data_IF_759231708074
#
_entry.id   IF_759231708074
#
_cell.length_a   1.000
_cell.length_b   1.000
_cell.length_c   1.000
_cell.angle_alpha   90.00
_cell.angle_beta   90.00
_cell.angle_gamma   90.00
#
_symmetry.space_group_name_H-M   'P 1'
#
loop_
_entity.id
_entity.type
_entity.pdbx_description
1 polymer ?
#
# COMPACT_ATOMS: atom_id res chain seq x y z
N UNK A 1 32.38 -5.83 2.61
CA UNK A 1 33.59 -7.10 2.38
C UNK A 1 33.87 -7.34 1.12
N UNK A 2 35.18 -7.64 0.95
CA UNK A 2 35.49 -7.94 -0.61
C UNK A 2 34.68 -8.16 -1.54
N UNK A 3 34.16 -8.62 -2.60
CA UNK A 3 33.76 -9.57 -3.56
C UNK A 3 34.30 -10.78 -3.68
N UNK A 4 33.35 -11.61 -3.17
CA UNK A 4 33.29 -13.53 -3.51
C UNK A 4 34.04 -13.83 -2.29
N UNK A 5 33.79 -13.27 -1.19
CA UNK A 5 33.72 -13.86 0.42
C UNK A 5 32.64 -14.28 0.76
N UNK A 6 32.36 -15.34 1.43
CA UNK A 6 31.21 -15.89 2.15
C UNK A 6 31.21 -14.84 3.81
N UNK A 7 30.15 -14.46 4.24
CA UNK A 7 30.06 -13.41 5.09
C UNK A 7 29.42 -14.40 6.09
N UNK A 8 29.48 -14.14 7.66
CA UNK A 8 29.05 -15.07 8.68
C UNK A 8 27.38 -14.17 9.05
N UNK A 9 26.74 -13.44 8.54
CA UNK A 9 25.44 -13.16 8.71
C UNK A 9 24.23 -14.09 9.00
N UNK A 10 23.42 -13.92 9.83
CA UNK A 10 22.70 -14.88 10.29
C UNK A 10 21.45 -14.34 8.86
N UNK A 11 20.33 -15.53 8.45
CA UNK A 11 19.18 -15.75 7.72
C UNK A 11 18.18 -14.75 8.54
N UNK A 12 17.62 -13.69 7.80
CA UNK A 12 16.68 -12.97 8.24
C UNK A 12 16.89 -12.26 9.40
N UNK A 13 18.24 -11.74 9.56
CA UNK A 13 18.15 -11.29 10.80
C UNK A 13 17.99 -9.22 10.66
N UNK A 14 17.79 -8.95 9.25
CA UNK A 14 16.87 -7.74 9.38
C UNK A 14 15.33 -8.21 9.27
N UNK A 15 14.61 -7.07 10.53
CA UNK A 15 13.22 -7.35 10.23
C UNK A 15 12.51 -5.75 10.14
N UNK A 16 11.62 -5.72 9.52
CA UNK A 16 10.77 -4.36 9.10
C UNK A 16 9.99 -3.90 10.36
N UNK A 17 8.92 -2.64 10.52
CA UNK A 17 7.95 -2.32 11.02
C UNK A 17 6.90 -3.33 10.61
N UNK A 18 6.09 -2.94 11.87
CA UNK A 18 4.49 -3.67 10.97
C UNK A 18 3.56 -2.95 10.50
N UNK A 19 3.11 -3.88 9.36
CA UNK A 19 2.34 -3.24 8.23
C UNK A 19 0.97 -3.25 9.42
N UNK A 20 0.48 -1.97 8.95
CA UNK A 20 -1.02 -2.09 9.28
C UNK A 20 -2.07 -0.90 8.12
N UNK A 21 -3.25 -1.55 7.72
CA UNK A 21 -4.15 -0.69 6.83
C UNK A 21 -5.33 -0.95 7.30
N UNK A 22 -6.02 0.05 5.98
CA UNK A 22 -7.69 -0.24 6.11
C UNK A 22 -8.30 0.65 5.12
N UNK A 23 -8.67 -0.27 4.41
CA UNK A 23 -9.52 0.39 3.04
C UNK A 23 -10.83 0.02 3.02
N UNK A 24 -11.66 1.06 2.79
CA UNK A 24 -13.09 0.97 2.51
C UNK A 24 -13.51 1.42 1.38
N UNK A 25 -14.74 1.03 0.94
CA UNK A 25 -15.34 1.17 -0.44
C UNK A 25 -17.34 1.46 0.36
N UNK A 26 -17.47 2.72 -0.28
CA UNK A 26 -19.01 3.15 0.12
C UNK A 26 -19.59 3.11 -1.03
N UNK A 27 -20.67 2.24 -1.62
CA UNK A 27 -21.62 2.23 -2.54
C UNK A 27 -22.55 2.65 -2.37
N UNK A 28 -24.02 3.23 -3.32
CA UNK A 28 -25.19 3.91 -3.16
C UNK A 28 -25.79 3.34 -4.35
N UNK A 29 -27.11 3.40 -4.60
CA UNK A 29 -28.04 3.24 -6.18
C UNK A 29 -29.02 4.19 -5.30
N UNK A 30 -29.59 5.01 -6.69
CA UNK A 30 -30.24 6.17 -6.65
C UNK A 30 -31.00 5.63 -7.36
N UNK A 31 -32.38 5.27 -7.42
CA UNK A 31 -33.30 5.20 -8.19
C UNK A 31 -33.63 6.40 -8.86
N UNK A 32 -33.86 6.75 -10.47
CA UNK A 32 -33.83 7.89 -10.85
C UNK A 32 -35.58 7.69 -11.52
N UNK A 33 -36.33 8.38 -12.10
CA UNK A 33 -36.86 8.40 -12.87
C UNK A 33 -37.35 7.41 -13.76
N UNK A 34 -38.46 6.62 -13.92
CA UNK A 34 -38.32 5.40 -14.96
C UNK A 34 -37.81 4.22 -14.49
N UNK A 35 -37.07 3.75 -15.68
CA UNK A 35 -36.37 2.01 -14.49
C UNK A 35 -35.09 2.18 -14.82
N UNK A 36 -34.91 3.54 -14.61
CA UNK A 36 -33.25 4.50 -14.76
C UNK A 36 -32.68 4.22 -13.54
N UNK A 37 -31.46 3.69 -13.17
CA UNK A 37 -30.42 3.81 -11.61
C UNK A 37 -29.25 4.60 -11.76
N UNK A 38 -28.80 5.67 -11.00
CA UNK A 38 -27.61 5.77 -10.74
C UNK A 38 -26.50 4.93 -9.74
N UNK A 39 -25.57 4.73 -9.72
CA UNK A 39 -24.56 3.81 -8.53
C UNK A 39 -23.60 4.69 -8.32
N UNK A 40 -23.94 5.58 -7.00
CA UNK A 40 -22.24 5.99 -7.07
C UNK A 40 -21.47 5.29 -6.20
N UNK A 41 -20.04 4.99 -5.92
CA UNK A 41 -19.00 4.18 -5.64
C UNK A 41 -17.60 4.95 -5.31
N UNK A 42 -17.10 5.17 -3.51
CA UNK A 42 -16.36 5.69 -3.68
C UNK A 42 -15.46 4.72 -2.84
N UNK A 43 -14.45 4.62 -3.18
CA UNK A 43 -13.37 3.69 -2.77
C UNK A 43 -12.11 4.91 -2.60
N UNK A 44 -11.47 4.28 -0.93
CA UNK A 44 -11.10 4.92 -0.24
C UNK A 44 -9.91 3.94 -0.08
N UNK A 45 -8.54 3.37 -0.26
CA UNK A 45 -7.30 3.06 0.16
C UNK A 45 -6.21 3.65 0.81
N UNK A 46 -6.19 3.04 2.25
CA UNK A 46 -5.23 3.82 3.31
C UNK A 46 -6.36 5.03 3.98
N UNK A 47 -7.36 4.73 4.21
CA UNK A 47 -7.91 5.43 5.16
C UNK A 47 -7.46 6.26 5.78
N UNK A 48 -6.70 6.19 7.07
CA UNK A 48 -5.90 6.75 7.93
C UNK A 48 -4.64 7.42 7.22
N UNK A 49 -4.13 7.29 5.67
CA UNK A 49 -3.20 7.97 5.07
C UNK A 49 -1.56 7.49 6.19
N UNK A 50 -1.64 6.33 6.65
CA UNK A 50 -0.42 5.64 7.48
C UNK A 50 0.49 5.79 6.54
N UNK A 51 1.41 5.58 6.78
CA UNK A 51 3.05 5.50 6.31
C UNK A 51 3.11 3.96 6.81
N UNK A 52 2.99 2.96 5.85
CA UNK A 52 3.44 1.92 6.17
C UNK A 52 5.02 2.24 5.87
N UNK A 53 6.36 1.75 6.54
CA UNK A 53 7.55 1.38 5.94
C UNK A 53 8.06 0.23 5.70
N UNK A 54 9.03 0.33 4.56
CA UNK A 54 9.14 -1.28 3.82
C UNK A 54 10.60 -1.45 4.69
N UNK A 55 11.02 -2.71 3.85
CA UNK A 55 11.94 -3.48 4.59
C UNK A 55 13.50 -3.22 4.38
N UNK A 56 14.21 -2.89 5.75
CA UNK A 56 15.63 -2.32 5.38
C UNK A 56 16.26 -3.01 4.37
N UNK A 57 17.02 -1.98 3.78
CA UNK A 57 18.50 -2.58 3.04
C UNK A 57 19.20 -3.66 2.62
N UNK A 58 18.67 -4.31 2.39
CA UNK A 58 19.88 -5.78 2.37
C UNK A 58 21.33 -6.07 1.93
N UNK A 59 21.34 -4.77 1.22
CA UNK A 59 22.63 -4.55 0.27
C UNK A 59 23.88 -4.49 1.09
N UNK A 60 24.59 -5.04 1.81
CA UNK A 60 25.63 -4.54 2.83
C UNK A 60 26.68 -4.21 1.92
N UNK A 61 27.48 -3.80 0.78
CA UNK A 61 28.76 -3.09 0.26
C UNK A 61 27.63 -1.83 0.25
N UNK A 62 26.67 -1.16 0.04
CA UNK A 62 25.93 0.48 0.80
C UNK A 62 26.13 0.94 1.86
N UNK A 63 25.80 2.45 1.41
CA UNK A 63 25.72 3.31 2.69
C UNK A 63 25.00 3.09 3.48
N UNK A 64 23.92 2.40 2.31
CA UNK A 64 22.09 2.61 3.14
C UNK A 64 22.00 0.97 4.02
N UNK A 65 23.26 0.39 3.74
CA UNK A 65 22.70 -1.13 4.74
C UNK A 65 22.43 -1.04 5.70
N UNK A 66 20.74 -1.60 5.59
CA UNK A 66 20.02 -2.14 7.65
C UNK A 66 19.41 -0.47 7.42
N UNK A 67 18.89 0.52 6.90
CA UNK A 67 18.12 1.42 6.56
C UNK A 67 17.04 1.63 5.77
N UNK A 68 15.88 1.85 6.30
CA UNK A 68 14.36 1.91 5.70
C UNK A 68 14.52 3.09 4.40
N UNK A 69 14.71 3.16 3.12
CA UNK A 69 14.19 3.87 2.48
C UNK A 69 12.93 4.43 1.42
N UNK A 70 12.51 3.32 2.48
CA UNK A 70 11.02 3.06 0.66
C UNK A 70 9.70 2.58 2.16
N UNK A 71 8.73 2.82 1.00
CA UNK A 71 7.05 2.35 1.71
C UNK A 71 6.77 1.07 1.27
N UNK A 72 6.02 0.68 1.93
CA UNK A 72 5.62 -1.34 1.83
C UNK A 72 4.34 -0.91 1.14
N UNK A 73 4.06 0.43 0.69
CA UNK A 73 2.53 0.70 0.03
C UNK A 73 2.33 2.38 -0.13
N UNK A 74 1.05 2.50 -0.94
CA UNK A 74 1.01 3.93 -1.23
C UNK A 74 0.24 4.55 -0.31
N UNK A 75 0.06 5.93 -0.58
CA UNK A 75 -0.22 7.04 0.26
C UNK A 75 -1.55 6.80 -0.02
N UNK A 76 -2.94 7.41 0.73
CA UNK A 76 -4.13 7.38 0.60
C UNK A 76 -4.30 7.95 -1.26
N UNK A 77 -5.19 6.64 -1.12
CA UNK A 77 -5.65 6.79 -2.86
C UNK A 77 -7.73 7.06 -2.68
N UNK A 78 -7.71 7.78 -3.16
CA UNK A 78 -9.66 8.11 -2.83
C UNK A 78 -9.67 8.17 -4.95
N UNK A 79 -10.82 7.12 -5.23
CA UNK A 79 -11.01 7.04 -6.59
C UNK A 79 -13.08 6.96 -6.46
N UNK A 80 -13.42 8.15 -7.66
CA UNK A 80 -14.98 8.14 -7.16
C UNK A 80 -15.72 7.14 -8.95
N UNK A 81 -16.46 6.39 -8.88
CA UNK A 81 -17.41 6.10 -9.60
C UNK A 81 -18.72 6.30 -10.09
N UNK A 82 -19.33 6.56 -11.31
CA UNK A 82 -20.73 6.69 -11.66
C UNK A 82 -21.00 5.68 -12.42
N UNK A 83 -21.79 4.87 -12.14
CA UNK A 83 -23.16 4.11 -13.13
C UNK A 83 -23.78 4.48 -13.54
N UNK A 84 -24.34 4.35 -14.93
CA UNK A 84 -25.61 4.54 -15.08
C UNK A 84 -26.40 3.42 -15.86
N UNK A 85 -27.52 2.67 -15.18
CA UNK A 85 -28.61 1.67 -15.25
C UNK A 85 -29.71 2.73 -15.90
N UNK A 86 -29.95 1.49 -17.24
CA UNK A 86 -31.22 2.19 -18.14
C UNK A 86 -31.97 0.42 -18.58
#
# INVERSE_FOLDING_TARGET
>A
VPSGKFGNAGRNILRGPRYAGFDTSLQRRFNLMGNAAAVLRWDVFNVFNRANFGLPNRSLPGSAAGTITSLAGDSRIMQFALRVEF
#
